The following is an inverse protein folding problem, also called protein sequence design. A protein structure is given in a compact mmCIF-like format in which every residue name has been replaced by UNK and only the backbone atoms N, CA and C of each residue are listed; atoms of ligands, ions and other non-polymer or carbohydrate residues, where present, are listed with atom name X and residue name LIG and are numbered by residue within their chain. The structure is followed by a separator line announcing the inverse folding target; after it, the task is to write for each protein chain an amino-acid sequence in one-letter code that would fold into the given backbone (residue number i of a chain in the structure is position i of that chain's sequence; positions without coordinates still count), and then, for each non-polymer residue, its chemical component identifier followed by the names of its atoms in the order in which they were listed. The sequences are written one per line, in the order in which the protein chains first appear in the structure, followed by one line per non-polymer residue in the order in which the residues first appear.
data_IF_985494965128
#
_entry.id   IF_985494965128
#
_cell.length_a   1.000
_cell.length_b   1.000
_cell.length_c   1.000
_cell.angle_alpha   90.00
_cell.angle_beta   90.00
_cell.angle_gamma   90.00
#
_symmetry.space_group_name_H-M   'P 1'
#
loop_
_entity.id
_entity.type
_entity.pdbx_description
1 polymer ?
#
# COMPACT_ATOMS: atom_id res chain seq x y z
N UNK A 1 -12.34 3.37 -61.45
CA UNK A 1 -11.52 2.29 -61.42
C UNK A 1 -9.94 2.37 -61.75
N UNK A 2 -9.48 1.79 -60.84
CA UNK A 2 -7.66 1.66 -61.37
C UNK A 2 -7.02 0.68 -59.96
N UNK A 3 -7.13 -0.88 -59.91
CA UNK A 3 -5.88 -1.79 -58.87
C UNK A 3 -4.64 -1.54 -59.90
N UNK A 4 -4.15 -1.46 -58.88
CA UNK A 4 -2.47 -1.34 -58.67
C UNK A 4 -1.81 -2.30 -58.06
N UNK A 5 -1.21 -3.15 -58.21
CA UNK A 5 -0.60 -4.17 -57.36
C UNK A 5 1.09 -3.87 -57.68
N UNK A 6 1.71 -4.15 -56.41
CA UNK A 6 3.36 -4.18 -56.06
C UNK A 6 3.42 -3.89 -54.82
N UNK A 7 4.25 -4.86 -54.39
CA UNK A 7 5.56 -5.76 -54.65
C UNK A 7 6.04 -5.54 -53.90
N UNK A 8 7.29 -6.90 -52.93
CA UNK A 8 7.69 -7.02 -52.17
C UNK A 8 9.13 -6.03 -52.18
N UNK A 9 9.52 -5.60 -50.37
CA UNK A 9 11.13 -5.35 -50.43
C UNK A 9 11.77 -5.28 -48.91
N UNK A 10 11.82 -6.51 -48.19
CA UNK A 10 12.70 -6.25 -47.15
C UNK A 10 14.12 -6.14 -47.49
N UNK A 11 14.63 -5.15 -47.27
CA UNK A 11 15.68 -4.67 -46.97
C UNK A 11 16.64 -4.99 -45.88
N UNK A 12 16.63 -6.04 -45.92
CA UNK A 12 18.15 -6.69 -44.78
C UNK A 12 19.34 -5.71 -44.44
N UNK A 13 18.90 -4.85 -43.28
CA UNK A 13 20.12 -4.48 -42.90
C UNK A 13 20.87 -5.08 -41.94
N UNK A 14 22.22 -5.23 -42.41
CA UNK A 14 23.75 -5.93 -41.95
C UNK A 14 23.82 -4.69 -41.01
N UNK A 15 23.65 -5.26 -39.69
CA UNK A 15 24.02 -4.45 -38.00
C UNK A 15 25.36 -5.15 -38.06
N UNK A 16 26.58 -3.93 -38.10
CA UNK A 16 27.51 -3.98 -37.90
C UNK A 16 28.05 -4.25 -36.50
N UNK A 17 27.64 -5.43 -35.61
CA UNK A 17 28.14 -5.62 -34.53
C UNK A 17 29.29 -4.71 -33.75
N UNK A 18 28.96 -3.69 -32.83
CA UNK A 18 30.31 -3.13 -32.14
C UNK A 18 29.80 -3.60 -30.70
N UNK A 19 31.13 -4.50 -30.77
CA UNK A 19 31.13 -5.50 -29.61
C UNK A 19 31.71 -4.04 -28.57
N UNK A 20 31.26 -3.69 -27.58
CA UNK A 20 31.31 -2.73 -26.41
C UNK A 20 32.02 -4.15 -25.71
N UNK A 21 32.85 -4.06 -24.97
CA UNK A 21 33.22 -4.95 -23.49
C UNK A 21 32.57 -4.21 -22.18
N UNK A 22 31.42 -4.69 -21.78
CA UNK A 22 30.73 -4.08 -20.49
C UNK A 22 32.10 -4.55 -19.93
N UNK A 23 32.58 -3.36 -19.03
CA UNK A 23 33.19 -3.44 -17.33
C UNK A 23 31.76 -3.94 -16.44
N UNK A 24 32.06 -4.55 -16.11
CA UNK A 24 31.10 -5.39 -15.34
C UNK A 24 31.20 -4.38 -14.43
N UNK A 25 30.10 -3.48 -13.26
CA UNK A 25 30.35 -2.73 -12.44
C UNK A 25 29.78 -4.20 -11.25
N UNK A 26 30.27 -4.56 -10.26
CA UNK A 26 30.07 -5.07 -9.56
C UNK A 26 29.13 -4.06 -8.64
N UNK A 27 27.81 -4.19 -8.29
CA UNK A 27 26.89 -3.46 -7.77
C UNK A 27 27.48 -3.59 -6.37
N UNK A 28 28.04 -3.07 -5.38
CA UNK A 28 28.55 -2.82 -4.30
C UNK A 28 26.81 -3.29 -3.70
N UNK A 29 26.75 -4.25 -3.28
CA UNK A 29 25.48 -4.22 -1.97
C UNK A 29 25.83 -3.50 -0.83
N UNK A 30 25.34 -2.23 -0.79
CA UNK A 30 25.23 -1.43 0.39
C UNK A 30 24.96 -2.52 1.99
N UNK A 31 25.41 -2.59 2.30
CA UNK A 31 24.64 -3.41 3.49
C UNK A 31 23.35 -2.15 4.10
N UNK A 32 22.07 -2.92 3.73
CA UNK A 32 20.90 -2.32 4.49
C UNK A 32 21.40 -1.96 6.06
N UNK A 33 21.49 -1.10 6.21
CA UNK A 33 21.58 -0.05 7.67
C UNK A 33 19.98 -0.24 8.29
N UNK A 34 19.52 -0.92 8.25
CA UNK A 34 18.18 -1.20 9.12
C UNK A 34 18.60 -1.64 9.96
N UNK A 35 18.31 -0.83 10.87
CA UNK A 35 17.64 -0.79 12.59
C UNK A 35 16.61 -2.08 12.51
N UNK A 36 16.68 -3.18 13.04
CA UNK A 36 16.22 -4.31 12.98
C UNK A 36 14.91 -3.63 13.48
N UNK A 37 13.49 -3.56 12.88
CA UNK A 37 12.20 -3.54 13.04
C UNK A 37 12.39 -4.02 14.92
N UNK A 38 12.30 -3.20 15.82
CA UNK A 38 11.76 -3.88 17.59
C UNK A 38 10.84 -4.27 17.51
N UNK A 39 9.72 -4.02 16.57
CA UNK A 39 8.40 -4.70 16.90
C UNK A 39 8.05 -5.90 15.48
N UNK A 40 8.91 -6.66 14.78
CA UNK A 40 8.93 -7.47 13.81
C UNK A 40 7.66 -8.57 14.05
N UNK A 41 8.01 -8.87 15.07
CA UNK A 41 7.45 -10.38 15.90
C UNK A 41 6.20 -10.07 16.34
N UNK A 42 6.00 -9.05 17.34
CA UNK A 42 4.48 -8.69 17.53
C UNK A 42 3.38 -8.25 16.90
N UNK A 43 2.48 -8.58 17.26
CA UNK A 43 1.21 -8.11 17.08
C UNK A 43 0.79 -6.53 16.97
N UNK A 44 0.43 -6.02 15.80
CA UNK A 44 0.49 -4.22 16.21
C UNK A 44 -1.30 -4.07 15.74
N UNK A 45 -2.05 -5.16 15.65
CA UNK A 45 -3.75 -5.17 15.79
C UNK A 45 -4.10 -5.56 16.66
N UNK A 46 -4.71 -5.29 18.07
CA UNK A 46 -5.09 -5.85 19.25
C UNK A 46 -6.62 -6.53 18.56
N UNK A 47 -7.42 -5.89 18.18
CA UNK A 47 -8.61 -6.56 17.72
C UNK A 47 -9.62 -5.38 16.77
N UNK A 48 -10.84 -6.24 15.96
CA UNK A 48 -11.15 -5.40 15.22
C UNK A 48 -12.65 -5.43 15.43
N UNK A 49 -13.99 -4.56 15.85
CA UNK A 49 -15.18 -4.55 16.07
C UNK A 49 -15.98 -3.81 14.81
N UNK A 50 -16.82 -4.70 13.92
CA UNK A 50 -18.05 -4.26 12.94
C UNK A 50 -19.46 -3.62 14.15
N UNK A 51 -19.68 -2.10 13.46
CA UNK A 51 -20.66 -1.77 14.33
C UNK A 51 -21.61 -0.91 13.51
N UNK A 52 -22.66 -0.97 13.91
CA UNK A 52 -23.75 -0.41 12.98
C UNK A 52 -24.07 1.27 13.12
N UNK A 53 -23.97 2.37 12.44
CA UNK A 53 -24.23 4.04 12.63
C UNK A 53 -25.51 3.90 11.69
N UNK A 54 -26.19 5.07 11.85
CA UNK A 54 -27.14 5.67 11.20
C UNK A 54 -26.68 5.59 9.70
N UNK A 55 -25.22 5.89 9.31
CA UNK A 55 -25.08 6.07 7.61
C UNK A 55 -24.45 4.83 7.13
N UNK A 56 -24.37 3.75 8.29
CA UNK A 56 -23.89 2.50 7.94
C UNK A 56 -22.83 1.90 8.53
N UNK A 57 -22.21 0.57 8.54
CA UNK A 57 -21.37 -0.31 9.00
C UNK A 57 -20.17 0.34 9.10
N UNK A 58 -19.32 0.24 9.85
CA UNK A 58 -18.12 0.52 10.43
C UNK A 58 -17.01 -0.33 11.10
N UNK A 59 -16.05 -0.24 10.48
CA UNK A 59 -14.87 -1.53 11.30
C UNK A 59 -14.47 -0.42 12.77
N UNK A 60 -14.20 -0.49 13.21
CA UNK A 60 -13.32 0.26 14.33
C UNK A 60 -12.01 -0.85 14.55
N UNK A 61 -10.60 -0.49 14.77
CA UNK A 61 -9.37 -1.05 14.42
C UNK A 61 -9.19 -0.88 16.16
N UNK A 62 -8.52 -1.52 17.15
CA UNK A 62 -8.04 -1.42 17.76
C UNK A 62 -5.90 -1.92 17.97
N UNK A 63 -5.18 -0.93 17.95
CA UNK A 63 -3.86 -1.08 17.56
C UNK A 63 -3.30 -1.46 18.85
N UNK A 64 -2.47 -1.77 19.06
CA UNK A 64 -1.91 -2.41 20.35
C UNK A 64 -0.60 -1.45 20.40
N UNK A 65 0.25 -1.39 22.00
CA UNK A 65 1.27 -0.37 22.10
C UNK A 65 2.28 -0.23 20.92
N UNK A 66 2.43 -1.55 20.53
CA UNK A 66 3.35 -1.81 19.28
C UNK A 66 3.09 -1.38 18.03
N UNK A 67 2.04 -1.40 17.90
CA UNK A 67 1.22 -0.93 17.18
C UNK A 67 1.31 0.23 16.64
N UNK A 68 1.02 0.88 17.52
CA UNK A 68 0.92 2.35 17.90
C UNK A 68 2.81 3.53 17.88
N UNK A 69 3.97 2.25 18.19
CA UNK A 69 4.94 2.80 17.58
C UNK A 69 5.62 2.32 17.03
N UNK A 70 5.50 0.90 15.80
CA UNK A 70 6.11 0.23 15.08
C UNK A 70 5.80 2.38 13.71
N UNK A 71 7.09 2.63 13.48
CA UNK A 71 8.00 3.02 12.46
C UNK A 71 8.29 2.71 11.45
N UNK A 72 8.25 1.48 11.62
CA UNK A 72 9.28 0.31 10.38
C UNK A 72 8.22 0.50 9.02
N UNK A 73 9.00 0.75 7.90
CA UNK A 73 7.99 0.62 6.50
C UNK A 73 6.97 -0.50 6.15
N UNK A 74 7.43 -1.48 6.67
CA UNK A 74 6.64 -2.91 6.18
C UNK A 74 5.04 -3.00 7.18
N UNK A 75 5.25 -2.21 8.55
CA UNK A 75 4.49 -2.11 9.73
C UNK A 75 3.07 -1.94 8.93
N UNK A 76 3.27 -0.98 8.46
CA UNK A 76 1.18 -0.67 7.87
C UNK A 76 0.85 -1.96 6.97
N UNK A 77 1.52 -2.25 6.13
CA UNK A 77 1.00 -3.25 5.92
C UNK A 77 1.28 -4.77 6.45
N UNK A 78 2.07 -5.37 7.41
CA UNK A 78 1.46 -6.26 8.24
C UNK A 78 0.35 -5.57 9.19
N UNK A 79 0.25 -5.00 9.51
CA UNK A 79 -1.32 -4.13 10.32
C UNK A 79 -1.85 -4.06 9.82
N UNK A 80 -2.24 -3.95 8.49
CA UNK A 80 -3.51 -4.07 7.45
C UNK A 80 -3.54 -5.80 7.06
N UNK A 81 -2.69 -6.73 7.21
CA UNK A 81 -2.98 -8.30 6.85
C UNK A 81 -3.43 -8.19 8.47
N UNK A 82 -2.94 -8.09 9.57
CA UNK A 82 -3.68 -8.66 10.51
C UNK A 82 -5.08 -7.95 11.15
N UNK A 83 -5.82 -7.31 10.29
CA UNK A 83 -6.77 -6.73 10.36
C UNK A 83 -7.84 -7.53 9.26
N UNK A 84 -7.38 -8.06 8.21
CA UNK A 84 -8.01 -8.89 7.48
C UNK A 84 -8.15 -10.25 8.22
N UNK A 85 -7.08 -10.34 8.49
CA UNK A 85 -7.27 -11.97 9.50
C UNK A 85 -8.61 -11.89 10.18
N UNK A 86 -8.85 -10.83 10.89
CA UNK A 86 -10.24 -10.74 11.91
C UNK A 86 -10.98 -10.62 11.23
N UNK A 87 -10.94 -9.21 10.35
CA UNK A 87 -12.36 -8.83 9.35
C UNK A 87 -12.21 -9.75 8.06
N UNK A 88 -12.23 -10.41 7.16
CA UNK A 88 -11.83 -11.01 6.18
C UNK A 88 -12.91 -10.05 4.70
N UNK A 89 -13.98 -9.74 5.37
CA UNK A 89 -14.83 -8.82 4.65
C UNK A 89 -14.17 -7.10 4.62
N UNK A 90 -13.49 -7.35 5.33
CA UNK A 90 -13.19 -5.47 5.25
C UNK A 90 -12.13 -4.93 4.12
N UNK A 91 -11.91 -5.87 3.01
CA UNK A 91 -11.00 -5.33 2.13
C UNK A 91 -12.39 -5.12 0.74
N UNK A 92 -12.81 -4.42 0.77
CA UNK A 92 -13.47 -3.50 0.05
C UNK A 92 -12.75 -2.50 -0.51
N UNK A 93 -13.30 -1.78 -1.54
CA UNK A 93 -12.80 -0.78 -2.02
C UNK A 93 -12.68 0.60 -1.14
N UNK A 94 -11.55 1.38 -1.18
CA UNK A 94 -11.31 2.71 -0.16
C UNK A 94 -10.64 2.21 1.10
N UNK A 95 -11.15 1.05 1.72
CA UNK A 95 -11.01 0.51 3.15
C UNK A 95 -9.45 0.33 3.46
N UNK A 96 -8.26 0.04 2.37
CA UNK A 96 -7.42 0.05 2.57
C UNK A 96 -6.71 1.41 2.93
N UNK A 97 -7.06 2.84 2.07
CA UNK A 97 -6.44 3.89 1.79
C UNK A 97 -6.94 4.64 3.13
N UNK A 98 -8.22 4.60 3.54
CA UNK A 98 -8.71 4.94 4.95
C UNK A 98 -7.68 4.53 6.09
N UNK A 99 -7.47 3.25 6.15
CA UNK A 99 -6.69 2.24 7.17
C UNK A 99 -4.97 3.16 7.23
N UNK A 100 -4.59 2.89 6.18
CA UNK A 100 -3.50 3.50 5.73
C UNK A 100 -3.40 4.76 6.09
N UNK A 101 -4.29 5.85 6.20
CA UNK A 101 -4.08 7.11 6.62
C UNK A 101 -4.64 6.93 7.76
N UNK A 102 -5.24 6.37 8.70
CA UNK A 102 -5.27 6.24 10.35
C UNK A 102 -3.22 5.66 10.55
N UNK A 103 -3.28 4.68 10.09
CA UNK A 103 -1.81 4.35 10.42
C UNK A 103 -0.83 5.19 10.08
N UNK A 104 -0.88 6.21 9.10
CA UNK A 104 0.57 7.15 8.98
C UNK A 104 0.42 8.68 9.48
N UNK A 105 -0.84 8.86 9.81
CA UNK A 105 -1.37 9.88 10.07
C UNK A 105 -2.21 10.25 12.04
N UNK A 106 -3.07 9.47 11.52
CA UNK A 106 -4.36 9.64 12.72
C UNK A 106 -3.64 9.25 14.34
N UNK A 107 -2.73 7.91 13.74
CA UNK A 107 -1.93 7.18 14.95
C UNK A 107 -0.95 8.36 15.50
N UNK A 108 -0.24 9.24 14.74
CA UNK A 108 0.76 10.03 15.53
C UNK A 108 0.23 11.36 15.90
N UNK A 109 -0.98 12.11 14.90
CA UNK A 109 -1.65 13.49 15.17
C UNK A 109 -2.55 13.14 16.17
N UNK A 110 -3.45 11.85 16.33
CA UNK A 110 -4.64 12.15 17.29
C UNK A 110 -4.41 10.32 17.49
N UNK A 111 -3.45 10.44 18.58
CA UNK A 111 -2.80 9.26 19.53
C UNK A 111 -3.79 8.73 20.79
N UNK A 112 -4.41 10.05 21.38
CA UNK A 112 -5.61 9.56 22.43
C UNK A 112 -6.40 8.77 21.99
N UNK A 113 -6.91 8.45 20.76
CA UNK A 113 -7.73 7.58 20.16
C UNK A 113 -7.80 6.34 20.38
N UNK A 114 -8.61 5.95 20.88
CA UNK A 114 -8.59 4.69 21.58
C UNK A 114 -8.75 3.90 19.85
N UNK A 115 -9.43 3.62 19.38
CA UNK A 115 -9.61 3.15 17.87
C UNK A 115 -9.65 4.32 17.04
N UNK A 116 -10.17 3.38 15.53
CA UNK A 116 -10.24 4.21 14.50
C UNK A 116 -11.19 3.49 13.69
N UNK A 117 -12.03 4.36 13.17
CA UNK A 117 -13.17 3.82 12.31
C UNK A 117 -13.06 3.56 10.71
N UNK A 118 -13.20 2.78 9.98
CA UNK A 118 -13.03 2.58 8.31
C UNK A 118 -14.53 1.80 8.08
N UNK A 119 -14.96 2.61 7.04
CA UNK A 119 -16.49 3.14 6.02
C UNK A 119 -16.06 2.41 4.75
N UNK A 120 -16.47 1.43 4.98
CA UNK A 120 -16.80 0.79 3.44
C UNK A 120 -18.14 1.33 2.27
N UNK A 121 -18.78 2.09 3.21
CA UNK A 121 -19.83 3.02 2.46
C UNK A 121 -19.49 4.90 1.91
N UNK A 122 -17.59 5.12 2.22
CA UNK A 122 -17.49 6.47 2.07
C UNK A 122 -16.81 5.88 0.55
N UNK A 123 -16.42 6.83 -0.36
CA UNK A 123 -16.43 6.85 -1.70
C UNK A 123 -14.75 6.58 -1.83
N UNK A 124 -14.41 5.17 -2.54
CA UNK A 124 -12.73 5.34 -2.99
C UNK A 124 -12.77 6.26 -3.88
N UNK A 125 -11.61 7.32 -3.17
CA UNK A 125 -11.36 8.55 -4.04
C UNK A 125 -9.41 8.59 -4.00
N UNK A 126 -8.89 7.37 -3.28
CA UNK A 126 -7.72 7.31 -3.70
C UNK A 126 -6.48 7.55 -2.23
N UNK A 127 -5.97 7.19 -1.81
CA UNK A 127 -4.72 7.86 -0.89
C UNK A 127 -4.65 9.32 -0.94
N UNK A 128 -4.51 10.04 -1.58
CA UNK A 128 -4.24 11.39 -1.83
C UNK A 128 -5.42 12.24 -1.09
N UNK A 129 -6.53 11.97 -1.85
CA UNK A 129 -7.77 12.37 -1.08
C UNK A 129 -8.28 11.96 -0.38
N UNK A 130 -7.98 10.62 0.13
CA UNK A 130 -8.17 10.11 1.61
C UNK A 130 -7.70 11.29 2.41
N UNK A 131 -6.28 11.27 2.34
CA UNK A 131 -5.70 12.14 3.18
C UNK A 131 -6.00 13.87 3.46
N UNK A 132 -6.42 14.05 2.33
CA UNK A 132 -7.13 15.65 1.73
C UNK A 132 -8.69 15.74 2.99
N UNK A 133 -9.58 14.71 2.76
CA UNK A 133 -10.46 14.43 3.88
C UNK A 133 -10.04 13.88 4.97
N UNK A 134 -8.59 13.86 5.68
CA UNK A 134 -8.77 14.00 6.96
C UNK A 134 -8.70 11.99 7.21
N UNK A 135 -8.68 11.41 6.23
CA UNK A 135 -8.60 9.90 6.83
C UNK A 135 -10.10 9.13 6.07
N UNK A 136 -11.19 9.36 6.10
CA UNK A 136 -12.40 9.57 6.28
C UNK A 136 -13.14 10.11 4.94
N UNK A 137 -13.09 9.77 3.60
CA UNK A 137 -13.29 10.58 2.59
C UNK A 137 -15.23 10.93 2.65
#
# INVERSE_FOLDING_TARGET
MRRAVAGLGVAAVVALGVSVTGIGAAAASVPESGSADPFADDRLIDHVVWTDTRDGRRLMIFPTLSGRRDFAPPAGDRAWQEVLAQAPDANTPGMLDQFMCHWHWARVMESGKTSWNLEPWRPAVGYPETIAALCNP
#
